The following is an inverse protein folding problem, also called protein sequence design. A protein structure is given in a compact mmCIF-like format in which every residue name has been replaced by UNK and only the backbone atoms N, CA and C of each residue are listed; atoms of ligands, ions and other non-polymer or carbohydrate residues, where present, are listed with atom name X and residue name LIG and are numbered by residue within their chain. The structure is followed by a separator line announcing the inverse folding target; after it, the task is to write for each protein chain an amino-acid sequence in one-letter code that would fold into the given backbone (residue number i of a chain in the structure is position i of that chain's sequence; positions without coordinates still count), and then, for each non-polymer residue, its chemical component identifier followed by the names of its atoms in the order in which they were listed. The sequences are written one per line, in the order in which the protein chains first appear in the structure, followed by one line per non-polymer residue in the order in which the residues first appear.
data_IF_709867964507
#
_entry.id   IF_709867964507
#
_cell.length_a   1.000
_cell.length_b   1.000
_cell.length_c   1.000
_cell.angle_alpha   90.00
_cell.angle_beta   90.00
_cell.angle_gamma   90.00
#
_symmetry.space_group_name_H-M   'P 1'
#
loop_
_entity.id
_entity.type
_entity.pdbx_description
1 polymer ?
#
# COMPACT_ATOMS: atom_id res chain seq x y z
N UNK A 1 -10.65 -13.60 -2.95
CA UNK A 1 -9.87 -13.30 -4.26
C UNK A 1 -10.39 -11.86 -4.89
N UNK A 2 -9.33 -11.40 -5.07
CA UNK A 2 -9.72 -9.66 -5.90
C UNK A 2 -8.89 -9.40 -7.12
N UNK A 3 -9.91 -8.14 -7.95
CA UNK A 3 -9.49 -7.86 -9.03
C UNK A 3 -9.15 -6.41 -9.88
N UNK A 4 -8.26 -6.34 -10.57
CA UNK A 4 -8.52 -4.82 -11.28
C UNK A 4 -9.09 -4.54 -12.33
N UNK A 5 -10.56 -4.51 -12.62
CA UNK A 5 -11.41 -4.79 -13.52
C UNK A 5 -10.34 -3.59 -15.05
N UNK A 6 -10.51 -2.38 -14.31
CA UNK A 6 -9.80 -1.15 -15.58
C UNK A 6 -8.45 -1.46 -15.02
N UNK A 7 -7.20 -2.06 -15.62
CA UNK A 7 -5.99 -2.19 -15.41
C UNK A 7 -5.52 -2.12 -16.97
N UNK A 8 -4.30 -1.57 -17.26
CA UNK A 8 -3.68 -1.80 -18.67
C UNK A 8 -3.47 -2.66 -19.03
N UNK A 9 -3.52 -3.49 -19.97
CA UNK A 9 -3.25 -4.95 -20.65
C UNK A 9 -3.18 -5.97 -19.87
N UNK A 10 -4.73 -6.27 -19.43
CA UNK A 10 -5.30 -6.75 -18.61
C UNK A 10 -5.29 -8.76 -19.27
N UNK A 11 -5.65 -8.47 -20.39
CA UNK A 11 -5.07 -9.78 -21.13
C UNK A 11 -3.86 -10.76 -20.38
N UNK A 12 -2.98 -10.21 -20.51
CA UNK A 12 -1.42 -10.10 -20.22
C UNK A 12 -1.35 -10.09 -18.55
N UNK A 13 -1.58 -9.41 -17.63
CA UNK A 13 -1.59 -8.92 -16.70
C UNK A 13 -2.23 -9.32 -15.75
N UNK A 14 -2.74 -9.66 -14.22
CA UNK A 14 -3.25 -9.63 -13.33
C UNK A 14 -3.56 -8.45 -11.92
N UNK A 15 -2.56 -8.00 -12.79
CA UNK A 15 -2.11 -7.11 -11.92
C UNK A 15 -2.10 -5.17 -12.03
N UNK A 16 -3.03 -4.34 -11.55
CA UNK A 16 -2.51 -2.91 -12.50
C UNK A 16 -1.07 -2.46 -12.51
N UNK A 17 -0.27 -2.34 -13.19
CA UNK A 17 1.05 -1.74 -13.63
C UNK A 17 0.79 -0.29 -13.63
N UNK A 18 -0.01 0.21 -13.62
CA UNK A 18 0.40 2.03 -13.10
C UNK A 18 -0.03 1.74 -12.10
N UNK A 19 -0.70 1.41 -11.23
CA UNK A 19 -0.49 1.66 -9.41
C UNK A 19 0.76 1.12 -9.28
N UNK A 20 1.18 -0.26 -9.73
CA UNK A 20 2.15 -1.07 -9.42
C UNK A 20 3.67 -0.66 -9.84
N UNK A 21 3.70 0.18 -10.52
CA UNK A 21 5.05 0.59 -10.94
C UNK A 21 5.08 2.09 -10.74
N UNK A 22 4.17 2.98 -10.61
CA UNK A 22 4.20 4.39 -10.46
C UNK A 22 3.82 4.89 -9.29
N UNK A 23 2.40 4.77 -8.53
CA UNK A 23 1.41 4.94 -7.49
C UNK A 23 2.71 4.45 -6.47
N UNK A 24 2.65 2.95 -5.97
CA UNK A 24 2.79 2.67 -5.05
C UNK A 24 4.52 2.95 -4.83
N UNK A 25 5.31 2.84 -5.70
CA UNK A 25 6.79 3.65 -5.66
C UNK A 25 6.58 5.00 -5.53
N UNK A 26 6.25 5.87 -5.76
CA UNK A 26 6.32 7.35 -5.66
C UNK A 26 5.73 7.09 -3.60
N UNK A 27 4.30 6.67 -4.32
CA UNK A 27 3.54 6.88 -2.35
C UNK A 27 5.12 6.44 -1.13
N UNK A 28 5.48 5.11 -1.83
CA UNK A 28 6.62 4.61 -0.90
C UNK A 28 7.95 5.91 -0.68
N UNK A 29 8.29 6.55 -1.83
CA UNK A 29 9.04 7.44 -1.57
C UNK A 29 8.80 9.11 -0.56
N UNK A 30 7.84 9.00 -0.99
CA UNK A 30 7.40 10.35 0.09
C UNK A 30 6.98 9.53 0.86
N UNK A 31 6.47 8.68 1.63
CA UNK A 31 6.50 7.86 2.94
C UNK A 31 7.47 7.77 3.61
N UNK A 32 9.05 7.39 2.92
CA UNK A 32 10.24 7.23 3.65
C UNK A 32 10.73 8.70 3.54
N UNK A 33 10.82 9.88 2.82
CA UNK A 33 11.07 10.96 2.94
C UNK A 33 10.58 11.84 4.38
N UNK A 34 9.24 11.70 4.48
CA UNK A 34 8.84 11.75 5.87
C UNK A 34 9.12 11.36 7.01
N UNK A 35 9.15 10.76 6.81
CA UNK A 35 9.61 9.88 8.52
C UNK A 35 11.25 9.47 9.04
N UNK A 36 12.10 10.30 7.81
CA UNK A 36 13.27 9.58 8.21
C UNK A 36 13.85 10.51 9.23
N UNK A 37 13.30 11.53 10.38
CA UNK A 37 14.07 11.72 11.53
C UNK A 37 13.03 11.88 12.27
N UNK A 38 12.09 10.88 12.12
CA UNK A 38 10.79 10.52 13.37
C UNK A 38 11.32 9.40 14.38
N UNK A 39 11.23 9.55 15.37
CA UNK A 39 11.23 8.17 16.15
C UNK A 39 10.64 7.38 16.32
N UNK A 40 11.07 5.93 16.81
CA UNK A 40 10.04 4.78 16.15
C UNK A 40 8.95 4.27 16.21
N UNK A 41 8.65 5.44 17.88
CA UNK A 41 6.94 5.06 17.61
C UNK A 41 5.91 6.20 16.76
N UNK A 42 6.47 6.90 16.72
CA UNK A 42 6.26 7.86 15.67
C UNK A 42 5.83 7.20 13.95
N UNK A 43 7.15 6.89 13.74
CA UNK A 43 7.21 5.87 12.65
C UNK A 43 6.10 4.67 12.76
N UNK A 44 5.95 3.93 13.28
CA UNK A 44 4.86 2.71 13.97
C UNK A 44 3.38 3.59 14.08
N UNK A 45 3.18 3.87 15.06
CA UNK A 45 1.55 4.89 14.40
C UNK A 45 1.11 5.58 12.97
N UNK A 46 2.02 5.82 12.37
CA UNK A 46 2.11 6.62 11.44
C UNK A 46 1.45 5.64 10.02
N UNK A 47 2.26 4.13 10.39
CA UNK A 47 2.18 3.41 9.36
C UNK A 47 1.17 2.57 9.52
N UNK A 48 0.68 2.58 10.79
CA UNK A 48 -0.64 1.82 11.57
C UNK A 48 -1.71 3.20 10.82
N UNK A 49 -1.54 4.12 10.94
CA UNK A 49 -2.70 5.68 10.29
C UNK A 49 -2.34 4.84 8.56
N UNK A 50 -1.57 4.69 8.00
CA UNK A 50 -1.25 4.93 6.36
C UNK A 50 -2.25 3.41 6.02
N UNK A 51 -2.00 2.54 6.70
CA UNK A 51 -2.66 1.25 6.60
C UNK A 51 -4.31 0.97 6.69
N UNK A 52 -4.61 2.14 7.93
CA UNK A 52 -6.08 2.25 7.85
C UNK A 52 -6.52 3.18 6.81
N UNK A 53 -5.72 4.60 6.12
CA UNK A 53 -6.01 5.04 5.49
C UNK A 53 -6.39 3.56 4.32
N UNK A 54 -5.26 3.46 3.63
CA UNK A 54 -5.36 2.26 2.33
C UNK A 54 -6.54 1.30 2.61
N UNK A 55 -6.96 0.89 3.44
CA UNK A 55 -8.31 0.17 3.93
C UNK A 55 -9.51 0.93 3.10
N UNK A 56 -9.36 2.29 4.04
CA UNK A 56 -10.68 3.47 3.54
C UNK A 56 -10.65 3.49 1.69
N UNK A 57 -9.50 3.93 1.46
CA UNK A 57 -9.32 3.68 -0.17
C UNK A 57 -9.51 2.88 -0.93
N UNK A 58 -9.23 1.55 -0.58
CA UNK A 58 -9.36 0.69 -0.95
C UNK A 58 -11.29 -0.22 -1.02
N UNK A 59 -11.84 0.78 -0.04
CA UNK A 59 -13.38 0.30 0.03
C UNK A 59 -13.89 1.41 -1.10
N UNK A 60 -13.40 2.77 -1.14
CA UNK A 60 -13.66 3.89 -2.46
C UNK A 60 -13.72 3.22 -3.03
N UNK A 61 -12.04 2.35 -3.60
CA UNK A 61 -11.90 2.15 -5.25
C UNK A 61 -13.13 0.81 -5.43
N UNK A 62 -13.22 0.19 -4.59
CA UNK A 62 -14.25 -0.76 -5.33
C UNK A 62 -15.79 0.08 -5.57
N UNK A 63 -15.95 0.73 -4.44
CA UNK A 63 -17.19 1.63 -4.80
C UNK A 63 -17.31 2.12 -6.22
N UNK A 64 -16.25 2.33 -6.68
CA UNK A 64 -16.40 3.40 -8.29
C UNK A 64 -16.15 2.23 -9.36
N UNK A 65 -15.55 0.68 -9.08
CA UNK A 65 -14.94 -0.44 -9.92
C UNK A 65 -14.06 -0.10 -10.33
N UNK A 66 -12.78 0.29 -9.82
CA UNK A 66 -11.86 0.40 -10.05
C UNK A 66 -11.39 -0.87 -9.40
N UNK A 67 -11.35 -1.59 -8.29
CA UNK A 67 -11.15 -2.54 -7.69
C UNK A 67 -12.46 -3.22 -7.33
N UNK A 68 -12.07 -4.52 -7.47
CA UNK A 68 -13.72 -5.94 -6.59
C UNK A 68 -13.00 -6.94 -6.03
N UNK A 69 -13.35 -6.97 -4.75
CA UNK A 69 -13.24 -8.18 -3.97
C UNK A 69 -14.24 -9.46 -4.29
N UNK A 70 -14.32 -10.55 -3.51
CA UNK A 70 -14.68 -11.66 -3.01
C UNK A 70 -15.73 -10.99 -1.92
N UNK A 71 -16.87 -11.55 -2.07
CA UNK A 71 -17.56 -11.35 -0.52
C UNK A 71 -16.87 -12.04 0.67
N UNK A 72 -16.24 -12.73 0.85
CA UNK A 72 -15.37 -13.34 2.09
C UNK A 72 -14.05 -12.17 2.20
N UNK A 73 -14.05 -11.41 1.19
CA UNK A 73 -12.78 -10.36 1.70
C UNK A 73 -12.64 -9.89 2.98
N UNK A 74 -11.62 -9.43 3.90
CA UNK A 74 -11.24 -9.13 5.00
C UNK A 74 -10.54 -7.87 4.53
N UNK A 75 -11.11 -6.44 4.69
CA UNK A 75 -10.42 -5.03 4.73
C UNK A 75 -9.08 -5.11 5.67
N UNK A 76 -9.54 -5.89 6.77
CA UNK A 76 -8.39 -5.96 7.43
C UNK A 76 -7.19 -6.79 7.33
N UNK A 77 -7.04 -7.25 5.92
CA UNK A 77 -5.69 -8.06 5.14
C UNK A 77 -5.36 -6.98 4.42
N UNK A 78 -5.87 -6.02 4.23
CA UNK A 78 -5.32 -4.55 3.30
C UNK A 78 -4.61 -3.21 4.47
N UNK A 79 -5.53 -3.61 5.51
CA UNK A 79 -4.56 -2.73 7.01
C UNK A 79 -3.38 -3.46 7.30
N UNK A 80 -2.91 -4.75 7.48
CA UNK A 80 -2.38 -5.65 7.48
C UNK A 80 -1.06 -5.44 6.46
N UNK A 81 -1.77 -6.15 5.04
CA UNK A 81 -0.55 -5.77 4.03
C UNK A 81 0.11 -4.49 3.66
N UNK A 82 -0.38 -3.26 4.14
CA UNK A 82 0.23 -2.34 3.72
C UNK A 82 1.11 -2.16 4.67
N UNK A 83 0.45 -2.06 5.85
CA UNK A 83 1.00 -1.66 7.35
C UNK A 83 2.79 -2.69 7.73
N UNK A 84 2.73 -3.78 7.14
CA UNK A 84 3.68 -4.69 6.96
C UNK A 84 4.84 -4.55 6.13
N UNK A 85 4.19 -3.95 4.59
CA UNK A 85 5.11 -3.70 3.58
C UNK A 85 5.67 -2.20 3.72
N UNK A 86 5.43 -1.39 4.26
CA UNK A 86 5.69 0.37 4.68
C UNK A 86 6.41 -0.13 5.90
N UNK A 87 6.31 -0.99 7.05
CA UNK A 87 7.55 -1.19 7.70
C UNK A 87 8.73 -1.74 7.47
N UNK A 88 8.27 -2.85 6.50
CA UNK A 88 9.62 -3.48 5.48
C UNK A 88 10.59 -2.64 4.68
N UNK A 89 9.61 -1.66 4.19
CA UNK A 89 10.16 -0.62 3.46
C UNK A 89 11.33 0.54 4.38
N UNK A 90 10.64 0.54 5.36
CA UNK A 90 11.39 1.20 6.58
C UNK A 90 12.52 0.88 7.00
N UNK A 91 12.14 -0.19 7.35
CA UNK A 91 13.45 -1.10 7.85
C UNK A 91 14.73 -0.67 7.28
N UNK A 92 14.23 -1.91 5.64
CA UNK A 92 15.01 -2.29 4.35
C UNK A 92 15.99 -0.56 4.02
N UNK A 93 15.04 0.61 3.99
CA UNK A 93 15.73 1.80 4.14
C UNK A 93 17.06 2.14 4.80
N UNK A 94 16.48 2.14 6.23
CA UNK A 94 17.31 2.17 7.46
C UNK A 94 18.38 1.38 7.28
N UNK A 95 18.54 0.17 6.74
CA UNK A 95 19.49 -0.81 6.66
C UNK A 95 20.43 -0.09 5.37
N UNK A 96 19.93 -0.14 4.38
CA UNK A 96 20.39 0.35 3.09
C UNK A 96 21.17 1.94 3.04
N UNK A 97 20.63 2.59 4.00
CA UNK A 97 21.54 3.73 3.84
C UNK A 97 22.12 3.75 5.57
N UNK A 98 22.06 3.01 6.08
CA UNK A 98 23.71 2.56 7.53
C UNK A 98 23.10 3.80 8.41
N UNK A 99 21.52 3.40 8.81
CA UNK A 99 21.26 3.88 9.98
C UNK A 99 21.36 3.16 11.08
#
# INVERSE_FOLDING_TARGET
MYAFPARPFASIFSVNLLFTLVVLPAATGLFLMLIQRWSWLKRAVFILLLGLGAAVMEKQAEAVGLFVHSEEWSHLYTVAGYSLFLFAMAAFHDWFCEK
#
